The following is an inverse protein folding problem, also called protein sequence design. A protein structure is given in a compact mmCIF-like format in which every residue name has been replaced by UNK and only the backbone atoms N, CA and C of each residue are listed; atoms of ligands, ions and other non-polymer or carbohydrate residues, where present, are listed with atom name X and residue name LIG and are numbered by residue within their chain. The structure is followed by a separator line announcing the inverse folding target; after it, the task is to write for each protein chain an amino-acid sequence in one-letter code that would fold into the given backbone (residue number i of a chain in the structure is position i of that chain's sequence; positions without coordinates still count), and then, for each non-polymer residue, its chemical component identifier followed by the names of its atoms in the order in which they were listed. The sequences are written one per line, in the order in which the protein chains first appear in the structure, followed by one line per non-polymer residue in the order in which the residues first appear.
data_IF_322484192135
#
_entry.id   IF_322484192135
#
_cell.length_a   1.000
_cell.length_b   1.000
_cell.length_c   1.000
_cell.angle_alpha   90.00
_cell.angle_beta   90.00
_cell.angle_gamma   90.00
#
_symmetry.space_group_name_H-M   'P 1'
#
loop_
_entity.id
_entity.type
_entity.pdbx_description
1 polymer ?
#
# COMPACT_ATOMS: atom_id res chain seq x y z
N UNK A 1 27.41 -10.22 -9.57
CA UNK A 1 25.89 -10.70 -9.74
C UNK A 1 25.44 -9.19 -10.43
N UNK A 2 25.23 -8.64 -11.12
CA UNK A 2 24.12 -7.02 -11.81
C UNK A 2 22.70 -7.20 -11.07
N UNK A 3 22.49 -6.11 -10.26
CA UNK A 3 21.19 -6.37 -10.04
C UNK A 3 20.07 -6.36 -11.60
N UNK A 4 19.44 -7.14 -11.46
CA UNK A 4 18.33 -7.13 -12.63
C UNK A 4 17.11 -5.85 -12.44
N UNK A 5 17.10 -5.04 -12.95
CA UNK A 5 16.44 -3.76 -12.39
C UNK A 5 15.25 -3.89 -13.05
N UNK A 6 14.64 -4.72 -13.84
CA UNK A 6 13.51 -5.08 -14.55
C UNK A 6 12.46 -6.02 -14.02
N UNK A 7 13.45 -6.86 -12.94
CA UNK A 7 12.82 -7.99 -11.88
C UNK A 7 12.59 -7.43 -10.82
N UNK A 8 13.55 -6.30 -10.38
CA UNK A 8 13.35 -5.09 -9.35
C UNK A 8 11.68 -4.59 -9.50
N UNK A 9 11.90 -4.08 -10.86
CA UNK A 9 10.55 -2.96 -10.83
C UNK A 9 9.60 -3.99 -10.93
N UNK A 10 9.34 -5.35 -11.75
CA UNK A 10 8.27 -5.70 -11.47
C UNK A 10 8.01 -6.38 -10.25
N UNK A 11 8.74 -6.96 -9.33
CA UNK A 11 8.66 -7.33 -8.23
C UNK A 11 7.63 -6.11 -7.09
N UNK A 12 8.11 -5.06 -7.39
CA UNK A 12 7.75 -3.70 -6.78
C UNK A 12 6.28 -3.21 -7.08
N UNK A 13 6.01 -3.33 -8.15
CA UNK A 13 4.73 -3.66 -9.02
C UNK A 13 3.81 -4.75 -8.28
N UNK A 14 4.37 -5.30 -8.33
CA UNK A 14 3.71 -7.10 -7.94
C UNK A 14 3.33 -6.47 -6.52
N UNK A 15 4.25 -6.07 -5.29
CA UNK A 15 3.90 -6.40 -3.96
C UNK A 15 3.46 -4.98 -3.75
N UNK A 16 3.15 -3.85 -4.41
CA UNK A 16 2.53 -2.70 -4.60
C UNK A 16 1.22 -2.96 -4.90
N UNK A 17 0.70 -3.72 -5.57
CA UNK A 17 -1.10 -4.29 -6.03
C UNK A 17 -1.02 -5.12 -4.89
N UNK A 18 -0.51 -5.72 -3.51
CA UNK A 18 -1.42 -6.31 -3.06
C UNK A 18 -1.98 -5.36 -2.09
N UNK A 19 -2.93 -5.61 -1.07
CA UNK A 19 -3.68 -4.57 -0.35
C UNK A 19 -2.76 -5.43 1.03
N UNK A 20 -1.77 -3.67 1.68
CA UNK A 20 -1.29 -4.55 2.86
C UNK A 20 -1.00 -3.26 3.39
N UNK A 21 -2.16 -2.51 3.97
CA UNK A 21 -2.15 -1.70 5.12
C UNK A 21 -1.60 -2.06 6.53
N UNK A 22 -0.98 -1.43 7.17
CA UNK A 22 -0.58 -1.63 8.09
C UNK A 22 -1.60 -2.13 9.58
N UNK A 23 -1.25 -3.63 9.83
CA UNK A 23 -2.12 -4.59 10.31
C UNK A 23 -3.32 -5.52 9.47
N UNK A 24 -2.80 -5.44 8.32
CA UNK A 24 -3.51 -6.22 7.32
C UNK A 24 -2.46 -7.02 6.12
N UNK A 25 -1.27 -7.59 6.88
CA UNK A 25 0.22 -8.13 5.84
C UNK A 25 -0.14 -9.36 5.46
N UNK A 26 -1.25 -9.95 5.95
CA UNK A 26 -1.49 -11.38 5.01
C UNK A 26 -1.48 -11.80 4.10
N UNK A 27 -1.91 -11.27 2.93
CA UNK A 27 -1.77 -11.55 1.59
C UNK A 27 -0.58 -11.27 1.08
N UNK A 28 0.19 -10.06 1.48
CA UNK A 28 1.51 -9.85 1.14
C UNK A 28 2.76 -10.33 1.15
N UNK A 29 2.62 -11.09 2.84
CA UNK A 29 3.38 -12.08 3.31
C UNK A 29 3.41 -13.13 2.79
N UNK A 30 2.16 -13.84 2.44
CA UNK A 30 2.20 -15.03 1.56
C UNK A 30 2.76 -14.86 0.23
N UNK A 31 2.14 -13.58 -0.46
CA UNK A 31 3.04 -13.72 -2.00
C UNK A 31 4.76 -13.45 -1.79
N UNK A 32 5.34 -12.77 -0.91
CA UNK A 32 6.66 -13.17 -0.48
C UNK A 32 6.89 -14.48 -0.29
N UNK A 33 6.33 -15.36 0.68
CA UNK A 33 6.81 -16.93 0.83
C UNK A 33 6.58 -17.56 -0.40
N UNK A 34 5.83 -17.47 -1.08
CA UNK A 34 5.34 -18.17 -2.46
C UNK A 34 6.43 -17.60 -3.33
N UNK A 35 7.22 -16.13 -3.42
CA UNK A 35 8.17 -15.62 -4.01
C UNK A 35 9.72 -16.08 -3.66
N UNK A 36 9.49 -16.41 -2.42
CA UNK A 36 11.08 -16.90 -2.10
C UNK A 36 11.44 -18.10 -1.82
N UNK A 37 10.44 -18.89 -1.90
CA UNK A 37 10.20 -20.52 -2.24
C UNK A 37 10.37 -20.78 -3.50
N UNK A 38 10.30 -20.18 -5.01
CA UNK A 38 10.15 -19.92 -6.22
C UNK A 38 11.88 -20.01 -6.65
N UNK A 39 12.09 -19.04 -5.53
CA UNK A 39 13.60 -18.51 -5.70
C UNK A 39 14.59 -19.76 -4.88
N UNK A 40 13.92 -21.00 -4.28
CA UNK A 40 14.57 -22.26 -3.65
C UNK A 40 15.16 -21.61 -1.77
N UNK A 41 14.92 -20.83 -1.53
CA UNK A 41 14.85 -20.42 -0.14
C UNK A 41 13.50 -21.11 0.63
N UNK A 42 13.81 -20.63 1.91
CA UNK A 42 12.99 -21.76 2.89
C UNK A 42 12.59 -20.47 3.68
N UNK A 43 11.46 -19.77 3.36
CA UNK A 43 11.41 -18.30 4.26
C UNK A 43 10.50 -18.96 5.31
N UNK A 44 10.04 -18.14 6.50
CA UNK A 44 9.15 -18.37 7.17
C UNK A 44 8.07 -17.32 7.76
N UNK A 45 7.16 -16.90 7.78
CA UNK A 45 5.96 -16.22 7.95
C UNK A 45 6.06 -16.18 9.64
N UNK A 46 6.15 -15.27 9.99
CA UNK A 46 5.96 -14.91 11.77
C UNK A 46 3.96 -14.61 11.90
N UNK A 47 3.79 -15.22 13.28
CA UNK A 47 2.69 -15.03 14.01
C UNK A 47 2.02 -13.63 13.69
N UNK A 48 2.50 -12.70 14.14
CA UNK A 48 2.63 -11.31 14.42
C UNK A 48 2.66 -10.18 12.58
N UNK A 49 2.49 -11.54 11.65
CA UNK A 49 3.10 -10.82 10.23
C UNK A 49 4.72 -10.66 10.24
N UNK A 50 4.78 -10.57 8.69
CA UNK A 50 6.46 -10.81 8.58
C UNK A 50 6.97 -12.05 8.02
N UNK A 51 8.15 -11.71 7.42
CA UNK A 51 8.50 -13.25 6.86
C UNK A 51 9.94 -12.63 6.99
N UNK A 52 10.57 -13.76 7.64
CA UNK A 52 12.13 -14.38 7.95
C UNK A 52 12.82 -15.25 6.91
N UNK A 53 13.40 -15.09 6.01
CA UNK A 53 13.91 -15.91 5.31
C UNK A 53 15.62 -16.14 5.54
N UNK A 54 16.46 -17.02 5.54
CA UNK A 54 17.44 -17.26 5.56
C UNK A 54 18.52 -17.61 4.39
N UNK A 55 19.24 -16.46 4.18
CA UNK A 55 20.17 -16.66 2.88
C UNK A 55 21.22 -17.84 2.81
N UNK A 56 21.51 -17.98 4.27
CA UNK A 56 23.09 -18.96 4.24
C UNK A 56 23.88 -18.31 4.57
N UNK A 57 24.94 -18.35 4.03
CA UNK A 57 26.12 -17.69 4.83
C UNK A 57 27.10 -18.49 6.08
N UNK A 58 27.98 -17.90 5.79
CA UNK A 58 28.55 -18.42 7.24
C UNK A 58 29.59 -17.12 8.15
N UNK A 59 29.95 -17.40 9.31
CA UNK A 59 30.48 -16.59 9.60
C UNK A 59 29.34 -15.14 10.68
N UNK A 60 29.70 -13.80 10.38
CA UNK A 60 28.80 -13.09 11.66
C UNK A 60 27.73 -12.89 11.04
N UNK A 61 26.73 -13.36 11.81
CA UNK A 61 25.29 -12.79 11.13
C UNK A 61 24.78 -11.48 10.65
N UNK A 62 24.18 -11.16 9.50
CA UNK A 62 23.67 -9.72 9.12
C UNK A 62 22.55 -10.40 9.07
N UNK A 63 21.40 -8.97 9.55
CA UNK A 63 20.69 -9.16 8.90
C UNK A 63 19.99 -7.56 8.50
N UNK A 64 19.05 -8.22 6.90
CA UNK A 64 18.71 -7.13 6.14
C UNK A 64 17.08 -7.10 6.75
N UNK A 65 16.53 -6.07 7.06
CA UNK A 65 14.99 -5.62 6.90
C UNK A 65 14.62 -4.85 6.70
N UNK A 66 13.24 -4.57 5.92
CA UNK A 66 12.51 -3.62 4.99
C UNK A 66 10.97 -4.09 5.54
N UNK A 67 10.51 -3.19 4.86
CA UNK A 67 8.50 -3.47 5.18
C UNK A 67 7.99 -3.41 3.95
N UNK A 68 6.95 -4.19 3.90
CA UNK A 68 5.77 -4.39 3.09
C UNK A 68 4.85 -4.26 2.80
N UNK A 69 4.27 -3.23 4.49
CA UNK A 69 2.92 -2.59 4.69
C UNK A 69 3.18 -1.47 4.00
N UNK A 70 1.72 -0.98 3.77
CA UNK A 70 1.28 0.54 2.77
C UNK A 70 0.67 1.06 4.35
N UNK A 71 0.25 2.59 3.48
CA UNK A 71 -0.45 3.32 4.26
C UNK A 71 -2.02 2.96 3.92
N UNK A 72 -3.01 2.88 4.92
CA UNK A 72 -4.68 2.48 4.40
C UNK A 72 -5.16 3.63 5.63
N UNK A 73 -6.14 3.31 5.64
CA UNK A 73 -8.02 3.63 6.45
C UNK A 73 -8.07 3.01 7.19
N UNK A 74 -9.22 2.55 8.21
CA UNK A 74 -10.18 1.61 8.55
C UNK A 74 -11.26 2.22 8.89
N UNK A 75 -12.48 1.62 8.96
CA UNK A 75 -13.94 1.94 8.96
C UNK A 75 -14.10 2.41 10.40
N UNK A 76 -14.19 3.47 11.13
CA UNK A 76 -14.59 4.55 12.54
C UNK A 76 -15.95 4.10 12.43
N UNK A 77 -16.72 4.68 11.59
CA UNK A 77 -18.14 4.19 11.41
C UNK A 77 -19.14 4.35 10.22
N UNK A 78 -20.05 4.20 10.37
CA UNK A 78 -21.12 4.00 9.28
C UNK A 78 -21.86 5.08 9.72
N UNK A 79 -21.72 6.47 8.74
CA UNK A 79 -22.93 7.33 9.11
C UNK A 79 -24.40 7.28 8.87
N UNK A 80 -25.18 7.88 9.15
CA UNK A 80 -26.59 7.59 8.95
C UNK A 80 -26.79 8.07 7.66
N UNK A 81 -26.25 8.48 6.79
CA UNK A 81 -26.08 9.26 5.47
C UNK A 81 -25.73 8.03 4.07
N UNK A 82 -25.16 6.62 4.89
CA UNK A 82 -24.18 5.88 4.45
C UNK A 82 -22.93 6.46 3.73
N UNK A 83 -22.35 7.34 4.51
CA UNK A 83 -20.82 7.42 4.30
C UNK A 83 -19.96 7.02 5.38
N UNK A 84 -18.75 6.60 5.07
CA UNK A 84 -17.79 6.22 6.27
C UNK A 84 -17.33 7.71 6.50
N UNK A 85 -17.16 7.22 7.51
CA UNK A 85 -15.90 8.16 8.93
C UNK A 85 -14.87 6.83 9.01
N UNK A 86 -13.24 7.45 8.32
CA UNK A 86 -12.14 6.56 9.00
C UNK A 86 -11.55 7.02 10.04
N UNK A 87 -10.39 6.03 10.12
CA UNK A 87 -8.98 6.47 11.36
C UNK A 87 -8.17 6.28 9.88
N UNK A 88 -6.64 6.55 10.40
CA UNK A 88 -5.52 6.57 9.36
C UNK A 88 -5.04 4.89 10.40
N UNK A 89 -4.50 4.26 9.29
CA UNK A 89 -3.68 3.47 8.88
C UNK A 89 -2.08 3.51 8.91
N UNK A 90 -1.25 3.94 9.67
CA UNK A 90 -0.19 4.38 9.74
C UNK A 90 -0.11 6.06 9.63
N UNK A 91 1.06 6.89 8.79
CA UNK A 91 0.71 8.28 8.79
C UNK A 91 0.39 8.20 7.24
N UNK A 92 -0.88 8.32 6.73
CA UNK A 92 -1.00 9.07 5.51
C UNK A 92 -1.14 10.59 5.25
N UNK A 93 -0.59 11.42 4.54
CA UNK A 93 -1.23 12.93 4.20
C UNK A 93 -2.33 13.33 3.98
N UNK A 94 -3.41 13.67 4.80
CA UNK A 94 -4.82 14.03 4.49
C UNK A 94 -5.07 14.80 3.01
N UNK A 95 -4.02 15.52 3.13
CA UNK A 95 -4.39 16.60 1.76
C UNK A 95 -4.04 15.85 0.65
N UNK A 96 -2.87 14.82 0.71
CA UNK A 96 -2.73 13.95 -0.73
C UNK A 96 -4.16 12.61 -0.83
N UNK A 97 -4.40 12.95 0.22
CA UNK A 97 -5.63 11.45 0.70
C UNK A 97 -6.81 12.12 -0.19
N UNK A 98 -7.25 13.57 -0.01
CA UNK A 98 -8.29 13.94 -0.53
C UNK A 98 -8.87 13.74 -2.19
N UNK A 99 -9.79 13.56 -2.34
CA UNK A 99 -9.81 12.72 -3.47
C UNK A 99 -9.20 11.09 -4.11
N UNK A 100 -8.80 10.89 -3.42
CA UNK A 100 -8.15 9.57 -4.00
C UNK A 100 -9.41 8.17 -3.83
N UNK A 101 -9.45 7.62 -4.38
CA UNK A 101 -9.72 6.64 -4.75
C UNK A 101 -9.65 5.73 -3.63
N UNK A 102 -10.53 4.49 -3.02
CA UNK A 102 -10.19 3.85 -1.94
C UNK A 102 -10.71 2.81 -2.52
N UNK A 103 -10.57 1.25 -1.49
CA UNK A 103 -11.32 -0.06 -2.28
C UNK A 103 -11.49 -0.37 -0.23
N UNK A 104 -12.70 -0.15 -0.67
CA UNK A 104 -13.26 -0.73 1.25
C UNK A 104 -13.40 -2.56 1.29
N UNK A 105 -12.70 -3.02 1.97
CA UNK A 105 -12.41 -4.37 1.99
C UNK A 105 -13.31 -5.24 3.38
N UNK A 106 -14.37 -5.11 3.62
CA UNK A 106 -15.19 -5.94 4.57
C UNK A 106 -14.60 -7.60 4.83
N UNK A 107 -14.82 -7.74 6.09
CA UNK A 107 -14.60 -9.12 6.65
C UNK A 107 -15.08 -10.48 5.41
N UNK A 108 -16.34 -10.14 5.18
CA UNK A 108 -16.61 -11.29 3.88
C UNK A 108 -15.52 -11.16 2.36
N UNK A 109 -14.95 -10.41 2.39
CA UNK A 109 -14.26 -10.88 1.47
C UNK A 109 -14.62 -9.83 0.00
N UNK A 110 -15.70 -9.22 -0.35
CA UNK A 110 -16.35 -8.43 -0.82
C UNK A 110 -15.15 -7.18 -0.99
N UNK A 111 -15.55 -6.46 -2.04
CA UNK A 111 -14.62 -5.32 -2.20
C UNK A 111 -15.51 -4.22 -2.91
N UNK A 112 -15.34 -3.23 -2.17
CA UNK A 112 -16.13 -1.76 -3.02
C UNK A 112 -15.24 -0.80 -2.97
N UNK A 113 -15.53 -0.01 -4.09
CA UNK A 113 -14.79 0.87 -4.29
C UNK A 113 -15.72 2.56 -3.84
N UNK A 114 -15.07 3.58 -3.67
CA UNK A 114 -15.12 4.59 -3.35
C UNK A 114 -13.63 6.13 -3.37
N UNK A 115 -14.19 6.82 -3.03
CA UNK A 115 -13.51 8.13 -3.00
C UNK A 115 -13.50 9.02 -1.30
N UNK A 116 -12.50 9.17 -1.35
CA UNK A 116 -11.88 10.18 -0.03
C UNK A 116 -12.46 11.61 -0.58
N UNK A 117 -13.37 12.07 0.40
CA UNK A 117 -13.89 13.52 0.23
C UNK A 117 -14.21 14.48 1.59
N UNK A 118 -14.27 15.75 1.22
CA UNK A 118 -14.60 16.54 2.18
C UNK A 118 -15.72 16.50 2.36
N UNK A 119 -16.84 16.37 3.83
CA UNK A 119 -17.73 16.62 4.03
C UNK A 119 -18.91 17.32 3.56
N UNK A 120 -18.30 18.75 3.31
CA UNK A 120 -18.65 20.04 2.23
C UNK A 120 -17.74 20.18 1.00
N UNK A 121 -17.81 19.42 0.61
CA UNK A 121 -16.59 19.33 -0.85
C UNK A 121 -16.92 20.53 -2.21
N UNK A 122 -18.12 21.50 -1.45
CA UNK A 122 -18.85 21.75 -2.87
C UNK A 122 -18.60 23.34 -2.03
N UNK A 123 -17.75 24.45 -3.05
CA UNK A 123 -16.95 25.41 -3.02
C UNK A 123 -18.13 26.77 -3.70
N UNK A 124 -19.15 26.37 -3.83
CA UNK A 124 -20.69 27.42 -4.06
C UNK A 124 -21.28 27.06 -2.79
N UNK A 125 -20.90 26.16 -1.64
CA UNK A 125 -21.85 26.38 -0.59
C UNK A 125 -20.52 26.23 0.71
N UNK A 126 -19.82 25.61 0.36
CA UNK A 126 -18.76 26.00 1.74
C UNK A 126 -17.81 27.26 1.33
N UNK A 127 -18.23 28.45 2.09
CA UNK A 127 -17.26 29.77 1.96
C UNK A 127 -16.01 29.24 2.45
N UNK A 128 -15.81 28.42 3.55
CA UNK A 128 -14.33 27.93 4.06
C UNK A 128 -13.68 27.09 3.38
N UNK A 129 -14.11 25.99 2.23
CA UNK A 129 -13.33 25.09 1.51
C UNK A 129 -11.93 25.25 1.47
N UNK A 130 -11.42 26.44 1.19
CA UNK A 130 -9.93 26.70 1.37
C UNK A 130 -8.97 26.55 2.11
N UNK A 131 -9.97 27.35 3.58
CA UNK A 131 -9.48 26.91 4.78
C UNK A 131 -9.67 25.85 5.62
N UNK A 132 -10.62 25.18 5.36
CA UNK A 132 -10.57 23.95 5.95
C UNK A 132 -9.64 22.94 6.55
N UNK A 133 -9.30 22.28 7.28
CA UNK A 133 -8.43 21.21 7.60
C UNK A 133 -8.84 20.27 6.87
N UNK A 134 -7.76 19.35 6.31
CA UNK A 134 -8.01 18.13 6.31
C UNK A 134 -7.63 17.19 7.45
N UNK A 135 -8.62 16.57 7.89
CA UNK A 135 -8.15 15.71 8.96
C UNK A 135 -8.92 14.43 9.11
N UNK A 136 -9.36 13.59 9.90
CA UNK A 136 -10.15 12.00 9.72
C UNK A 136 -11.42 12.64 10.38
N UNK A 137 -11.87 13.98 10.86
CA UNK A 137 -12.88 14.44 11.15
C UNK A 137 -13.81 15.12 10.03
N UNK A 138 -13.24 15.82 9.45
CA UNK A 138 -13.30 16.77 7.87
C UNK A 138 -13.81 15.64 6.84
N UNK A 139 -12.97 14.74 6.48
CA UNK A 139 -12.83 14.00 5.32
C UNK A 139 -13.77 12.75 5.91
N UNK A 140 -14.11 11.60 4.63
CA UNK A 140 -15.58 10.92 4.46
C UNK A 140 -14.94 9.99 3.53
N UNK A 141 -15.43 8.92 3.38
CA UNK A 141 -15.80 7.95 1.91
C UNK A 141 -16.92 8.12 1.75
N UNK A 142 -16.66 8.41 0.60
CA UNK A 142 -18.63 8.02 -0.40
C UNK A 142 -18.39 6.83 -1.43
N UNK A 143 -19.19 5.75 -0.92
CA UNK A 143 -18.96 4.55 -1.82
C UNK A 143 -19.22 4.79 -3.08
N UNK A 144 -19.26 4.12 -4.08
CA UNK A 144 -19.44 4.18 -5.68
C UNK A 144 -20.83 3.41 -5.48
N UNK A 145 -21.34 2.69 -4.36
CA UNK A 145 -22.68 1.26 -4.49
C UNK A 145 -23.97 2.68 -4.22
N UNK A 146 -25.32 2.32 -4.51
CA UNK A 146 -26.22 2.98 -4.19
C UNK A 146 -26.58 2.43 -2.68
N UNK A 147 -25.93 4.01 -2.16
CA UNK A 147 -26.31 3.91 -0.40
C UNK A 147 -26.83 4.97 -0.08
N UNK A 148 -27.70 5.41 0.97
CA UNK A 148 -28.69 6.71 1.22
C UNK A 148 -28.52 6.43 2.91
N UNK A 149 -28.70 5.26 3.45
CA UNK A 149 -28.44 5.01 4.83
C UNK A 149 -27.12 3.90 5.69
N UNK A 150 -27.37 3.84 6.45
CA UNK A 150 -26.33 2.97 7.56
C UNK A 150 -26.96 1.98 7.32
N UNK A 151 -28.04 1.46 7.01
CA UNK A 151 -28.90 0.05 6.75
C UNK A 151 -28.35 -0.49 5.41
N UNK A 152 -28.23 0.45 4.19
CA UNK A 152 -27.82 0.07 2.66
C UNK A 152 -26.50 -0.44 2.91
N UNK A 153 -25.45 0.43 3.70
CA UNK A 153 -24.00 0.06 4.03
C UNK A 153 -23.90 -1.28 4.93
N UNK A 154 -24.53 -1.40 5.95
CA UNK A 154 -24.39 -2.70 6.80
C UNK A 154 -25.40 -3.86 5.95
N UNK A 155 -25.58 -3.81 4.54
CA UNK A 155 -26.56 -4.67 3.98
C UNK A 155 -25.32 -5.30 3.19
N UNK A 156 -24.31 -4.44 2.84
CA UNK A 156 -23.20 -4.82 1.81
C UNK A 156 -22.28 -5.37 2.75
N UNK A 157 -22.38 -5.49 4.20
CA UNK A 157 -21.71 -6.07 5.21
C UNK A 157 -20.45 -5.61 5.43
N UNK A 158 -20.41 -4.33 5.57
CA UNK A 158 -19.81 -3.00 5.66
C UNK A 158 -19.63 -2.34 7.40
N UNK A 159 -18.42 -3.01 7.99
CA UNK A 159 -18.93 -2.65 9.35
C UNK A 159 -17.44 -2.10 10.18
N UNK A 160 -17.71 -1.03 11.13
CA UNK A 160 -16.48 -0.89 11.91
C UNK A 160 -16.00 -1.68 11.97
N UNK A 161 -14.21 -1.55 11.57
CA UNK A 161 -12.90 -2.30 12.04
C UNK A 161 -12.81 -2.78 10.75
N UNK A 162 -13.26 -2.76 9.44
CA UNK A 162 -13.28 -2.69 7.87
C UNK A 162 -11.94 -1.86 7.10
N UNK A 163 -10.94 -2.80 6.57
CA UNK A 163 -9.64 -2.49 5.74
C UNK A 163 -10.37 -1.57 4.91
N UNK A 164 -9.36 -0.18 4.67
CA UNK A 164 -9.75 0.64 3.39
C UNK A 164 -8.43 0.79 3.26
N UNK A 165 -8.07 0.25 1.63
CA UNK A 165 -6.95 0.45 0.83
C UNK A 165 -7.17 1.63 -0.29
N UNK A 166 -6.13 2.63 0.20
CA UNK A 166 -5.54 3.39 -0.71
C UNK A 166 -5.52 2.93 -2.13
N UNK A 167 -5.96 3.18 -3.43
CA UNK A 167 -5.65 2.70 -4.72
C UNK A 167 -4.68 3.35 -4.97
N UNK A 168 -3.46 3.38 -4.83
CA UNK A 168 -2.69 4.62 -5.65
C UNK A 168 -2.03 3.54 -6.93
N UNK A 169 -2.71 4.10 -7.93
CA UNK A 169 -2.76 3.49 -9.10
C UNK A 169 -1.03 4.24 -9.85
N UNK A 170 0.03 3.56 -9.35
CA UNK A 170 1.58 3.71 -10.05
C UNK A 170 1.56 3.65 -11.58
N UNK A 171 0.72 4.79 -12.21
CA UNK A 171 1.67 5.22 -13.54
C UNK A 171 2.86 5.15 -13.69
N UNK A 172 3.34 3.84 -13.81
CA UNK A 172 4.45 3.64 -14.46
C UNK A 172 4.20 3.99 -15.77
N UNK A 173 5.06 5.21 -16.42
CA UNK A 173 5.14 5.16 -17.62
C UNK A 173 5.81 3.59 -18.20
N UNK A 174 4.92 2.96 -18.88
CA UNK A 174 4.67 1.95 -19.72
C UNK A 174 5.59 2.50 -20.84
N UNK A 175 6.27 3.30 -21.20
CA UNK A 175 7.15 2.98 -22.68
C UNK A 175 7.59 1.85 -22.60
N UNK A 176 6.95 1.09 -23.90
CA UNK A 176 7.39 -0.37 -24.21
C UNK A 176 8.77 -0.33 -24.32
N UNK A 177 9.62 -0.58 -23.24
CA UNK A 177 11.17 -0.73 -23.41
C UNK A 177 11.14 -2.36 -24.53
N UNK A 178 11.23 -1.69 -26.10
CA UNK A 178 11.66 -2.66 -26.78
C UNK A 178 13.33 -2.86 -26.29
N UNK A 179 13.17 -4.10 -26.09
CA UNK A 179 14.45 -4.91 -25.37
C UNK A 179 16.03 -4.77 -26.37
N UNK A 180 16.00 -3.77 -26.90
CA UNK A 180 16.92 -2.76 -27.61
C UNK A 180 17.25 -1.74 -26.33
N UNK A 181 16.36 -0.81 -26.54
CA UNK A 181 16.39 0.00 -25.37
C UNK A 181 16.51 -0.14 -23.88
N UNK A 182 16.34 -1.28 -23.09
CA UNK A 182 16.51 -1.85 -22.19
C UNK A 182 18.27 -1.94 -22.56
N UNK A 183 18.92 -2.76 -22.96
CA UNK A 183 19.86 -2.90 -22.98
C UNK A 183 20.79 -1.33 -23.47
N UNK A 184 20.35 -0.64 -24.31
CA UNK A 184 21.47 0.32 -24.28
C UNK A 184 21.21 1.31 -22.76
N UNK A 185 20.27 1.22 -21.85
CA UNK A 185 20.32 1.99 -20.81
C UNK A 185 21.19 1.19 -19.40
N UNK A 186 21.41 -0.07 -19.97
CA UNK A 186 22.42 -1.14 -19.07
C UNK A 186 23.48 -0.88 -19.46
N UNK A 187 24.17 -0.37 -20.41
CA UNK A 187 25.34 -0.10 -21.08
C UNK A 187 26.01 1.51 -20.59
N UNK A 188 24.95 2.16 -20.54
CA UNK A 188 25.25 3.76 -20.28
C UNK A 188 25.41 3.79 -18.67
N UNK A 189 24.63 3.08 -17.52
CA UNK A 189 24.62 2.95 -16.37
C UNK A 189 25.41 2.34 -15.82
N UNK A 190 26.68 1.30 -16.79
CA UNK A 190 27.64 0.55 -16.40
C UNK A 190 28.73 1.49 -16.50
N UNK A 191 28.67 2.51 -17.04
CA UNK A 191 29.72 3.35 -17.26
C UNK A 191 29.89 4.58 -16.39
N UNK A 192 29.27 5.00 -15.36
CA UNK A 192 29.62 6.19 -14.50
C UNK A 192 29.37 5.39 -13.00
N UNK A 193 29.89 4.51 -12.47
CA UNK A 193 30.66 4.16 -11.15
C UNK A 193 30.75 5.63 -10.26
N UNK A 194 30.07 6.70 -9.61
CA UNK A 194 30.49 6.93 -8.56
C UNK A 194 29.63 6.35 -6.92
N UNK A 195 30.34 6.00 -6.20
CA UNK A 195 30.01 5.61 -5.35
C UNK A 195 29.05 6.04 -4.31
N UNK A 196 27.74 6.03 -4.20
CA UNK A 196 26.91 6.52 -3.07
C UNK A 196 26.61 5.77 -1.98
N UNK A 197 26.56 5.95 -0.86
CA UNK A 197 26.05 5.22 -0.20
C UNK A 197 25.00 5.41 0.35
N UNK A 198 23.70 4.76 0.18
CA UNK A 198 22.61 4.61 0.23
C UNK A 198 22.24 4.50 1.80
N UNK A 199 21.28 5.45 2.21
CA UNK A 199 20.90 5.44 3.63
C UNK A 199 19.78 5.09 3.46
N UNK A 200 18.76 3.89 4.02
CA UNK A 200 17.69 3.76 3.98
C UNK A 200 16.95 4.39 5.33
N UNK A 201 16.08 5.34 5.24
CA UNK A 201 15.09 5.88 5.74
C UNK A 201 14.34 4.45 6.38
N UNK A 202 13.93 4.69 7.79
CA UNK A 202 13.31 3.49 8.49
C UNK A 202 12.31 4.22 8.50
N UNK A 203 11.10 3.91 8.53
CA UNK A 203 9.66 3.77 8.26
C UNK A 203 8.80 2.93 9.47
N UNK A 204 8.33 3.09 10.48
CA UNK A 204 7.62 1.89 11.57
C UNK A 204 6.79 1.42 10.58
N UNK A 205 7.03 -0.16 10.18
CA UNK A 205 6.31 -1.56 9.68
C UNK A 205 6.73 -2.31 9.71
N UNK A 206 5.92 -3.43 9.08
CA UNK A 206 6.71 -5.10 9.45
C UNK A 206 7.24 -5.22 8.71
N UNK A 207 8.43 -5.88 9.41
CA UNK A 207 9.94 -5.87 8.81
C UNK A 207 9.69 -7.13 8.19
N UNK A 208 10.28 -7.37 7.04
CA UNK A 208 11.15 -8.57 6.40
C UNK A 208 12.47 -8.55 7.15
N UNK A 209 12.76 -9.65 7.84
CA UNK A 209 14.40 -9.92 8.15
C UNK A 209 14.71 -10.65 6.91
N UNK A 210 15.92 -10.64 6.54
CA UNK A 210 16.85 -11.41 5.45
C UNK A 210 17.66 -11.82 6.70
N UNK A 211 17.91 -12.80 6.76
CA UNK A 211 19.65 -13.29 7.75
C UNK A 211 20.29 -13.59 6.17
N UNK A 212 21.54 -13.45 6.25
CA UNK A 212 22.69 -14.13 5.25
C UNK A 212 23.72 -14.19 6.43
#
# INVERSE_FOLDING_TARGET
MPLDACYSLDQTLRLLSIPSPTGYPRQVCGALVETLEGLGFSPRQLRKGGVVCPLGGEGRPLALAAHVDTLGLMVRAVKPDGRLAFTCLGGPSLQAVETENVTVIPRGGQRYTGVVELRNASKHVNRELDSEKRDDTTLEILLDEEVSSREDVERLGIAVGDIVCLDHRLRLYQEPLSGRQAQRRHAADAGQGRGGRYRPAFAQGHAVFLRL
#
